data_IF_496882565038
#
_entry.id   IF_496882565038
#
_cell.length_a   1.000
_cell.length_b   1.000
_cell.length_c   1.000
_cell.angle_alpha   90.00
_cell.angle_beta   90.00
_cell.angle_gamma   90.00
#
_symmetry.space_group_name_H-M   'P 1'
#
loop_
_entity.id
_entity.type
_entity.pdbx_description
1 polymer ?
#
# COMPACT_ATOMS: atom_id res chain seq x y z
N UNK A 1 -19.42 12.24 28.79
CA UNK A 1 -19.79 11.61 27.80
C UNK A 1 -20.94 10.92 27.80
N UNK A 2 -22.45 11.30 26.60
CA UNK A 2 -23.67 11.05 26.99
C UNK A 2 -23.90 9.19 26.59
N UNK A 3 -24.58 8.37 27.12
CA UNK A 3 -24.59 7.24 26.94
C UNK A 3 -25.39 6.58 25.55
N UNK A 4 -25.71 7.87 25.04
CA UNK A 4 -26.13 7.97 23.20
C UNK A 4 -24.59 7.64 22.64
N UNK A 5 -23.96 8.94 23.00
CA UNK A 5 -22.76 8.95 22.49
C UNK A 5 -21.86 7.92 22.77
N UNK A 6 -21.98 6.99 23.43
CA UNK A 6 -20.98 6.29 23.59
C UNK A 6 -21.91 4.85 22.51
N UNK A 7 -23.52 4.77 22.18
CA UNK A 7 -23.53 3.94 21.27
C UNK A 7 -23.47 3.64 20.01
N UNK A 8 -23.17 5.50 19.79
CA UNK A 8 -23.14 5.65 18.32
C UNK A 8 -21.85 5.24 18.05
N UNK A 9 -20.32 5.80 19.36
CA UNK A 9 -19.37 5.34 18.95
C UNK A 9 -19.16 3.79 18.47
N UNK A 10 -19.50 2.65 19.12
CA UNK A 10 -19.33 1.53 19.42
C UNK A 10 -20.08 0.95 18.15
N UNK A 11 -21.44 1.63 17.30
CA UNK A 11 -22.05 0.91 16.08
C UNK A 11 -20.85 1.64 14.75
N UNK A 12 -20.22 2.40 15.14
CA UNK A 12 -19.62 2.99 14.06
C UNK A 12 -18.30 2.25 14.03
N UNK A 13 -17.77 1.66 15.18
CA UNK A 13 -16.26 0.84 15.33
C UNK A 13 -16.98 -0.76 14.44
N UNK A 14 -18.60 -1.12 15.05
CA UNK A 14 -18.89 -2.39 14.34
C UNK A 14 -18.96 -2.03 13.30
N UNK A 15 -19.51 -1.18 12.42
CA UNK A 15 -19.74 -0.82 10.99
C UNK A 15 -18.47 -1.03 10.10
N UNK A 16 -17.56 -0.17 10.46
CA UNK A 16 -15.79 -0.23 10.31
C UNK A 16 -15.70 -1.88 10.30
N UNK A 17 -15.40 -2.50 11.40
CA UNK A 17 -14.57 -4.32 10.88
C UNK A 17 -15.30 -4.63 10.33
N UNK A 18 -17.17 -4.47 9.98
CA UNK A 18 -17.64 -5.86 8.87
C UNK A 18 -17.44 -5.15 7.94
N UNK A 19 -17.43 -3.54 7.37
CA UNK A 19 -17.00 -2.85 6.49
C UNK A 19 -15.55 -3.76 5.76
N UNK A 20 -14.51 -3.57 6.56
CA UNK A 20 -13.24 -4.49 6.19
C UNK A 20 -13.19 -5.64 6.23
N UNK A 21 -14.00 -6.88 6.82
CA UNK A 21 -14.02 -7.76 6.52
C UNK A 21 -14.90 -8.22 5.40
N UNK A 22 -15.97 -7.58 4.98
CA UNK A 22 -16.38 -8.00 3.69
C UNK A 22 -15.26 -7.32 2.22
N UNK A 23 -14.77 -6.13 2.50
CA UNK A 23 -13.69 -5.63 2.02
C UNK A 23 -12.58 -6.52 1.34
N UNK A 24 -12.25 -7.58 2.62
CA UNK A 24 -11.08 -8.46 2.64
C UNK A 24 -12.01 -9.89 2.29
N UNK A 25 -13.01 -10.16 2.35
CA UNK A 25 -13.37 -11.24 1.70
C UNK A 25 -13.58 -11.40 0.26
N UNK A 26 -13.84 -9.88 -0.43
CA UNK A 26 -14.51 -9.93 -1.64
C UNK A 26 -12.90 -9.64 -2.34
N UNK A 27 -11.87 -9.13 -1.72
CA UNK A 27 -10.49 -8.96 -2.16
C UNK A 27 -9.72 -10.62 -2.26
N UNK A 28 -10.06 -11.13 -1.37
CA UNK A 28 -9.71 -13.07 -1.44
C UNK A 28 -9.98 -13.53 -2.56
N UNK A 29 -11.42 -13.25 -2.88
CA UNK A 29 -12.19 -14.25 -3.94
C UNK A 29 -12.19 -13.74 -5.08
N UNK A 30 -11.81 -12.23 -5.31
CA UNK A 30 -11.53 -11.72 -6.99
C UNK A 30 -9.85 -12.24 -6.76
N UNK A 31 -9.15 -12.10 -6.26
CA UNK A 31 -7.59 -13.24 -6.06
C UNK A 31 -7.40 -14.39 -6.63
N UNK A 32 -8.50 -14.61 -6.25
CA UNK A 32 -8.54 -16.50 -6.14
C UNK A 32 -9.10 -16.46 -7.86
N UNK A 33 -10.16 -15.84 -8.33
CA UNK A 33 -11.07 -15.78 -9.57
C UNK A 33 -9.92 -15.09 -10.65
N UNK A 34 -9.26 -14.02 -10.33
CA UNK A 34 -8.28 -13.63 -11.31
C UNK A 34 -7.20 -14.57 -11.64
N UNK A 35 -6.31 -15.21 -10.64
CA UNK A 35 -5.65 -16.07 -10.66
C UNK A 35 -5.67 -17.60 -11.47
N UNK A 36 -7.40 -17.91 -11.41
CA UNK A 36 -7.65 -18.85 -12.03
C UNK A 36 -8.02 -19.06 -13.72
N UNK A 37 -8.10 -17.60 -13.92
CA UNK A 37 -8.38 -16.89 -15.02
C UNK A 37 -7.07 -16.42 -16.24
N UNK A 38 -6.04 -17.08 -15.36
CA UNK A 38 -4.88 -16.64 -16.08
C UNK A 38 -4.37 -15.17 -15.86
N UNK A 39 -4.89 -14.43 -15.05
CA UNK A 39 -4.36 -13.15 -14.73
C UNK A 39 -3.53 -12.82 -13.28
N UNK A 40 -2.62 -12.22 -13.54
CA UNK A 40 -2.25 -12.21 -12.16
C UNK A 40 -3.05 -11.35 -11.00
N UNK A 41 -4.01 -10.84 -11.10
CA UNK A 41 -4.67 -10.05 -10.36
C UNK A 41 -3.96 -8.86 -9.71
N UNK A 42 -3.23 -8.25 -10.05
CA UNK A 42 -2.07 -7.29 -9.21
C UNK A 42 -2.63 -6.64 -8.39
N UNK A 43 -3.75 -5.72 -9.36
CA UNK A 43 -4.28 -4.42 -8.40
C UNK A 43 -5.79 -4.58 -8.14
N UNK A 44 -6.48 -5.29 -8.70
CA UNK A 44 -7.84 -5.44 -8.69
C UNK A 44 -8.55 -5.72 -8.04
N UNK A 45 -7.99 -6.76 -6.98
CA UNK A 45 -8.85 -7.34 -5.52
C UNK A 45 -8.46 -6.27 -4.26
N UNK A 46 -7.64 -5.24 -4.87
CA UNK A 46 -8.06 -4.19 -4.22
C UNK A 46 -8.19 -2.52 -4.45
N UNK A 47 -8.74 -2.43 -5.59
CA UNK A 47 -9.71 -1.80 -6.22
C UNK A 47 -10.76 -2.26 -5.24
N UNK A 48 -11.26 -3.30 -5.58
CA UNK A 48 -12.62 -3.28 -5.43
C UNK A 48 -12.98 -3.78 -3.91
N UNK A 49 -12.20 -3.83 -2.67
CA UNK A 49 -11.93 -4.09 -1.71
C UNK A 49 -11.76 -2.44 -1.10
N UNK A 50 -10.83 -1.91 -1.55
CA UNK A 50 -11.17 -0.21 -1.47
C UNK A 50 -12.58 0.41 -1.79
N UNK A 51 -13.26 0.07 -2.94
CA UNK A 51 -14.85 0.34 -3.01
C UNK A 51 -15.51 0.14 -1.96
N UNK A 52 -15.29 -1.17 -1.00
CA UNK A 52 -15.99 -1.88 0.36
C UNK A 52 -15.92 -0.73 1.35
N UNK A 53 -14.52 -0.25 1.53
CA UNK A 53 -13.95 0.13 2.65
C UNK A 53 -13.12 1.25 2.33
N UNK A 54 -13.08 1.90 2.30
CA UNK A 54 -12.05 3.55 1.71
C UNK A 54 -10.72 3.25 2.32
N UNK A 55 -10.98 2.76 3.65
CA UNK A 55 -9.33 2.94 4.09
C UNK A 55 -8.93 1.71 4.63
N UNK A 56 -9.11 0.99 3.57
CA UNK A 56 -8.67 -0.43 4.01
C UNK A 56 -7.32 -0.82 3.76
N UNK A 57 -6.41 0.44 3.13
CA UNK A 57 -4.98 -0.14 3.22
C UNK A 57 -4.22 0.48 4.38
N UNK A 58 -5.03 1.42 5.13
CA UNK A 58 -4.71 2.35 5.88
C UNK A 58 -4.96 1.50 7.35
N UNK A 59 -5.63 1.12 7.21
CA UNK A 59 -6.43 0.03 8.65
C UNK A 59 -5.53 -1.27 8.88
N UNK A 60 -4.75 -1.99 7.16
CA UNK A 60 -4.13 -3.10 7.13
C UNK A 60 -3.00 -2.77 7.82
N UNK A 61 -2.36 -1.28 7.05
CA UNK A 61 -0.97 -0.70 7.15
C UNK A 61 -0.56 -0.53 8.63
N UNK A 62 -1.22 -0.05 9.14
CA UNK A 62 -1.50 0.45 10.38
C UNK A 62 -1.22 -0.40 11.43
N UNK A 63 -1.02 -1.90 11.29
CA UNK A 63 -0.41 -3.13 12.16
C UNK A 63 0.77 -3.51 11.74
N UNK A 64 1.23 -2.99 10.79
CA UNK A 64 2.98 -2.80 10.72
C UNK A 64 3.94 -2.63 11.66
N UNK A 65 4.69 -3.61 12.64
CA UNK A 65 5.12 -2.89 13.66
C UNK A 65 5.93 -2.12 13.76
N UNK A 66 7.00 -2.74 13.19
CA UNK A 66 8.73 -1.84 12.75
C UNK A 66 8.75 -0.98 12.03
N UNK A 67 7.84 -1.22 10.77
CA UNK A 67 7.79 0.30 9.54
C UNK A 67 7.73 -0.07 8.26
N UNK A 68 7.28 0.97 7.29
CA UNK A 68 7.15 0.47 6.18
C UNK A 68 8.23 1.82 5.19
N UNK A 69 8.63 1.39 4.55
CA UNK A 69 9.48 1.68 3.55
C UNK A 69 9.14 1.87 2.20
N UNK A 70 8.91 2.79 1.77
CA UNK A 70 8.66 2.97 0.23
C UNK A 70 9.48 3.14 -0.45
N UNK A 71 9.45 2.64 -2.30
CA UNK A 71 11.00 2.55 -2.93
C UNK A 71 10.12 3.54 -4.35
N UNK A 72 10.44 4.72 -4.88
CA UNK A 72 10.22 5.01 -5.53
C UNK A 72 11.20 5.78 -6.57
N UNK A 73 10.92 6.29 -7.83
CA UNK A 73 12.21 6.62 -8.87
C UNK A 73 11.96 6.03 -9.84
N UNK A 74 12.74 6.52 -11.32
CA UNK A 74 11.98 6.31 -12.53
C UNK A 74 12.32 4.70 -12.69
N UNK A 75 13.45 4.10 -12.11
CA UNK A 75 14.33 2.67 -12.68
C UNK A 75 15.31 2.18 -10.72
N UNK A 76 15.01 0.84 -11.49
CA UNK A 76 15.61 0.03 -10.17
C UNK A 76 14.53 -0.01 -8.44
N UNK A 77 13.54 0.36 -9.22
CA UNK A 77 12.61 0.29 -7.82
C UNK A 77 12.17 -1.47 -7.51
N UNK A 78 11.99 -1.94 -8.08
CA UNK A 78 11.87 -3.34 -8.11
C UNK A 78 13.09 -4.10 -7.50
N UNK A 79 14.63 -3.94 -8.10
CA UNK A 79 15.24 -4.77 -7.59
C UNK A 79 16.09 -4.19 -6.43
N UNK A 80 15.24 -2.80 -6.06
CA UNK A 80 16.06 -2.13 -4.95
C UNK A 80 15.13 -2.85 -4.20
N UNK A 81 13.88 -2.71 -3.81
CA UNK A 81 12.71 -3.04 -3.20
C UNK A 81 12.76 -4.63 -2.44
N UNK A 82 13.44 -5.79 -3.71
CA UNK A 82 13.37 -7.22 -3.29
C UNK A 82 14.29 -6.86 -2.59
N UNK A 83 16.09 -6.40 -2.70
CA UNK A 83 17.42 -6.33 -2.13
C UNK A 83 16.55 -5.62 -0.68
N UNK A 84 16.69 -4.98 -0.09
CA UNK A 84 15.92 -4.61 1.01
C UNK A 84 15.11 -5.26 1.58
N UNK A 85 13.78 -6.14 0.81
CA UNK A 85 12.58 -7.23 1.51
C UNK A 85 13.68 -8.26 1.91
N UNK A 86 14.71 -8.99 1.03
CA UNK A 86 15.38 -10.02 1.28
C UNK A 86 16.39 -9.96 2.30
N UNK A 87 17.03 -8.74 2.65
CA UNK A 87 17.81 -8.34 3.75
C UNK A 87 16.80 -8.63 5.25
N UNK A 88 15.84 -7.83 5.08
CA UNK A 88 14.94 -7.99 6.24
C UNK A 88 14.75 -9.85 6.74
N UNK A 89 14.39 -10.27 5.53
CA UNK A 89 13.43 -11.75 5.65
C UNK A 89 14.71 -12.65 5.82
N UNK A 90 16.06 -12.57 5.27
CA UNK A 90 17.09 -12.99 6.27
C UNK A 90 17.21 -12.82 7.63
N UNK A 91 17.10 -11.38 7.80
CA UNK A 91 17.15 -11.26 9.36
C UNK A 91 15.99 -11.81 10.23
N UNK A 92 14.94 -12.39 9.86
CA UNK A 92 13.77 -13.21 10.57
C UNK A 92 12.84 -12.21 10.47
N UNK A 93 12.80 -10.86 9.64
CA UNK A 93 11.48 -10.27 9.68
C UNK A 93 10.68 -10.76 8.94
N UNK A 94 9.20 -10.57 9.46
CA UNK A 94 7.72 -10.89 8.60
C UNK A 94 8.07 -10.07 7.77
N UNK A 95 7.93 -10.04 6.35
CA UNK A 95 7.49 -8.66 5.37
C UNK A 95 6.42 -8.69 4.15
N UNK A 96 5.77 -7.45 4.14
CA UNK A 96 4.97 -7.66 2.97
C UNK A 96 5.88 -6.93 2.58
N UNK A 97 5.33 -7.38 0.58
CA UNK A 97 6.03 -6.72 -0.19
C UNK A 97 5.23 -6.63 -1.21
N UNK A 98 4.71 -5.90 -2.45
CA UNK A 98 3.72 -5.69 -3.43
C UNK A 98 4.50 -6.63 -4.36
N UNK A 99 3.27 -7.02 -5.68
CA UNK A 99 3.69 -7.71 -6.63
C UNK A 99 4.50 -7.12 -7.87
N UNK A 100 5.41 -7.26 -8.24
CA UNK A 100 5.86 -6.39 -9.06
C UNK A 100 4.90 -5.55 -10.81
N UNK A 101 4.69 -4.38 -10.83
CA UNK A 101 4.23 -3.67 -11.73
C UNK A 101 2.70 -3.64 -10.72
N UNK A 102 2.77 -3.95 -9.45
CA UNK A 102 1.35 -3.18 -8.78
C UNK A 102 1.87 -2.42 -7.82
N UNK A 103 2.39 -1.35 -8.17
CA UNK A 103 3.11 -0.10 -7.62
C UNK A 103 2.28 1.19 -7.74
N UNK A 104 0.74 0.95 -7.51
CA UNK A 104 -0.03 1.81 -7.14
C UNK A 104 -1.26 1.44 -5.93
N UNK A 105 -1.66 2.29 -5.08
CA UNK A 105 -2.39 2.34 -4.05
C UNK A 105 -3.32 0.87 -4.06
N UNK A 106 -4.01 0.27 -5.09
CA UNK A 106 -4.87 -0.78 -5.32
C UNK A 106 -3.92 -1.70 -5.43
N UNK A 107 -2.54 -1.55 -5.89
CA UNK A 107 -1.59 -3.10 -5.85
C UNK A 107 -1.11 -3.23 -4.52
N UNK A 108 -0.75 -2.08 -3.75
CA UNK A 108 -0.28 -1.75 -2.70
C UNK A 108 -1.52 -2.75 -1.65
N UNK A 109 -2.83 -2.29 -1.96
CA UNK A 109 -4.07 -2.88 -1.08
C UNK A 109 -3.97 -4.39 -0.82
N UNK A 110 -4.06 -4.51 -2.41
CA UNK A 110 -4.13 -5.94 -3.00
C UNK A 110 -2.94 -7.08 -1.89
N UNK A 111 -1.91 -6.59 -1.71
CA UNK A 111 -0.70 -7.28 -0.69
C UNK A 111 -0.74 -7.42 0.22
N UNK A 112 -1.15 -6.41 1.01
CA UNK A 112 -1.95 -6.47 2.44
C UNK A 112 -2.92 -7.43 2.89
N UNK A 113 -4.10 -7.17 1.64
CA UNK A 113 -5.53 -8.21 1.61
C UNK A 113 -4.61 -9.99 1.65
N UNK A 114 -3.78 -10.20 0.46
CA UNK A 114 -3.09 -11.63 0.55
C UNK A 114 -3.18 -11.61 1.81
N UNK A 115 -1.95 -10.95 2.47
CA UNK A 115 -1.77 -11.54 4.04
C UNK A 115 -2.20 -11.39 4.97
N UNK A 116 -3.44 -10.38 5.00
CA UNK A 116 -4.54 -9.98 6.29
C UNK A 116 -5.27 -11.73 6.33
N UNK A 117 -5.15 -11.99 7.88
CA UNK A 117 -6.22 -13.07 8.07
C UNK A 117 -7.90 -12.55 7.43
N UNK A 118 -8.92 -13.61 7.41
CA UNK A 118 -10.25 -13.00 7.30
C UNK A 118 -10.96 -12.42 7.96
N UNK A 119 -10.71 -11.61 9.11
CA UNK A 119 -10.80 -11.06 10.45
C UNK A 119 -10.04 -9.40 9.94
N UNK A 120 -9.04 -9.33 8.91
CA UNK A 120 -8.39 -8.07 8.88
C UNK A 120 -6.87 -7.73 9.96
N UNK A 121 -6.66 -9.30 10.94
CA UNK A 121 -5.55 -9.24 11.12
C UNK A 121 -4.03 -9.58 10.10
N UNK A 122 -3.31 -8.74 10.67
CA UNK A 122 -1.92 -8.72 10.02
C UNK A 122 -0.66 -8.96 10.98
N UNK A 123 0.47 -10.07 10.67
CA UNK A 123 1.36 -10.36 11.65
C UNK A 123 2.86 -9.97 10.66
N UNK A 124 3.07 -8.91 10.60
CA UNK A 124 4.03 -7.98 9.79
C UNK A 124 5.14 -7.28 10.57
N UNK A 125 6.18 -7.36 10.22
CA UNK A 125 7.23 -6.35 11.15
C UNK A 125 7.78 -5.32 10.38
N UNK A 126 7.54 -5.51 9.18
CA UNK A 126 8.18 -4.39 7.89
C UNK A 126 7.11 -4.51 6.63
N UNK A 127 6.76 -3.47 6.04
CA UNK A 127 6.45 -3.44 4.44
C UNK A 127 7.38 -2.93 3.85
N UNK A 128 7.86 -3.35 2.85
CA UNK A 128 8.66 -2.69 1.47
C UNK A 128 7.67 -2.85 0.08
N UNK A 129 7.16 -1.37 -0.05
CA UNK A 129 6.82 -1.22 -0.52
C UNK A 129 7.38 -0.62 -2.09
N UNK A 130 7.26 -1.02 -3.36
CA UNK A 130 7.27 -0.17 -4.62
C UNK A 130 6.06 0.20 -4.67
N UNK A 131 6.75 2.30 -4.86
CA UNK A 131 5.11 2.75 -5.77
C UNK A 131 6.09 3.80 -7.10
N UNK A 132 4.98 3.76 -7.55
CA UNK A 132 4.88 4.35 -8.94
C UNK A 132 5.49 5.97 -8.55
N UNK A 133 5.99 7.04 -9.32
CA UNK A 133 6.31 8.09 -9.22
C UNK A 133 5.04 9.24 -9.10
N UNK A 134 3.97 8.92 -9.95
CA UNK A 134 2.79 9.51 -10.15
C UNK A 134 2.00 9.10 -9.05
N UNK A 135 2.32 8.18 -8.63
CA UNK A 135 1.47 7.31 -7.52
C UNK A 135 1.91 7.43 -5.62
N UNK A 136 2.88 8.24 -5.50
CA UNK A 136 3.72 8.45 -4.47
C UNK A 136 2.32 9.54 -3.15
N UNK A 137 1.77 10.89 -3.80
CA UNK A 137 0.90 11.33 -3.02
C UNK A 137 -0.23 10.37 -2.94
N UNK A 138 -1.11 9.66 -3.66
CA UNK A 138 -2.19 9.18 -3.40
C UNK A 138 -1.75 7.75 -2.19
N UNK A 139 -0.57 7.13 -2.75
CA UNK A 139 -0.30 5.86 -1.42
C UNK A 139 0.04 6.46 -0.29
N UNK A 140 0.67 7.91 -0.28
CA UNK A 140 0.79 8.44 0.99
C UNK A 140 -0.12 8.61 1.80
N UNK A 141 -0.92 9.28 1.30
CA UNK A 141 -2.80 9.26 1.91
C UNK A 141 -3.04 8.46 2.81
N UNK A 142 -3.11 7.13 2.60
CA UNK A 142 -3.17 5.74 3.15
C UNK A 142 -2.06 4.76 3.93
N UNK A 143 -1.29 5.09 3.37
CA UNK A 143 0.30 4.87 4.05
C UNK A 143 1.27 5.86 4.69
N UNK A 144 2.00 5.07 6.03
CA UNK A 144 2.79 6.17 6.23
C UNK A 144 3.77 5.69 6.22
N UNK A 145 5.10 5.85 4.99
CA UNK A 145 6.20 5.06 5.13
C UNK A 145 6.93 6.05 6.27
N UNK A 146 7.77 5.04 7.07
CA UNK A 146 9.30 6.12 7.78
C UNK A 146 10.03 6.68 7.15
N UNK A 147 10.55 5.40 6.12
CA UNK A 147 11.31 5.83 5.12
C UNK A 147 10.73 5.84 3.69
N UNK A 148 11.26 7.11 2.74
CA UNK A 148 11.10 6.89 1.76
C UNK A 148 12.79 6.94 0.72
N UNK A 149 12.76 5.77 -0.06
CA UNK A 149 13.99 5.77 -0.93
C UNK A 149 13.69 6.10 -2.03
N UNK A 150 14.34 6.93 -2.40
CA UNK A 150 13.91 7.47 -4.17
C UNK A 150 15.76 6.88 -4.92
N UNK A 151 15.43 6.34 -6.20
CA UNK A 151 16.46 5.46 -6.45
C UNK A 151 17.11 6.22 -7.18
N UNK A 152 16.24 6.96 -8.59
CA UNK A 152 17.20 8.19 -9.55
C UNK A 152 15.70 8.60 -10.08
N UNK A 153 15.52 10.10 -10.92
CA UNK A 153 14.71 10.16 -11.77
C UNK A 153 15.73 10.52 -13.21
N UNK A 154 15.00 9.48 -14.13
CA UNK A 154 15.43 9.60 -15.47
C UNK A 154 14.51 9.67 -16.07
N UNK A 155 15.74 10.34 -17.40
CA UNK A 155 14.37 11.25 -18.85
C UNK A 155 14.76 9.83 -19.49
N UNK A 156 13.52 9.19 -20.03
CA UNK A 156 13.74 7.96 -21.41
C UNK A 156 13.89 8.99 -22.55
N UNK A 157 13.24 10.11 -22.70
CA UNK A 157 13.27 11.20 -23.90
C UNK A 157 13.70 12.89 -23.56
N UNK A 158 13.94 13.62 -24.63
CA UNK A 158 14.67 14.84 -23.95
C UNK A 158 13.79 15.94 -23.83
N UNK A 159 12.46 15.35 -24.50
CA UNK A 159 11.04 16.50 -24.50
C UNK A 159 10.63 16.41 -22.89
N UNK A 160 10.92 15.65 -22.26
CA UNK A 160 10.44 15.16 -20.55
C UNK A 160 11.02 15.85 -19.45
N UNK A 161 11.67 17.40 -19.31
CA UNK A 161 12.97 17.86 -18.54
C UNK A 161 11.75 18.52 -17.54
N UNK A 162 10.36 19.49 -17.98
CA UNK A 162 9.52 19.98 -17.41
C UNK A 162 8.68 18.68 -16.60
N UNK A 163 8.68 17.55 -17.28
CA UNK A 163 7.49 16.41 -16.48
C UNK A 163 8.82 15.75 -15.51
N UNK A 164 9.68 15.67 -15.28
CA UNK A 164 10.84 15.41 -14.32
C UNK A 164 10.54 16.78 -13.30
N UNK A 165 10.98 17.35 -13.55
CA UNK A 165 10.82 18.77 -12.07
C UNK A 165 9.43 18.64 -11.76
N UNK A 166 8.18 18.49 -12.63
CA UNK A 166 6.93 18.45 -11.83
C UNK A 166 6.90 17.28 -11.39
N UNK A 167 7.05 15.65 -11.67
CA UNK A 167 7.13 14.32 -10.36
C UNK A 167 8.08 15.08 -9.19
N UNK A 168 9.36 15.95 -9.57
CA UNK A 168 9.92 16.02 -8.46
C UNK A 168 9.23 16.69 -7.20
N UNK A 169 8.73 17.63 -7.90
CA UNK A 169 7.72 18.96 -6.94
C UNK A 169 7.04 18.19 -6.63
N UNK A 170 5.97 16.84 -7.14
CA UNK A 170 5.12 16.69 -6.32
C UNK A 170 5.21 15.41 -5.52
N UNK A 171 5.92 14.51 -5.51
CA UNK A 171 6.71 14.05 -4.79
C UNK A 171 7.41 15.03 -3.46
N UNK A 172 8.11 16.10 -3.70
CA UNK A 172 8.65 16.67 -2.57
C UNK A 172 7.45 17.65 -1.82
N UNK A 173 6.22 17.74 -2.16
CA UNK A 173 5.30 18.51 -1.31
C UNK A 173 4.48 17.18 -0.70
N UNK A 174 4.23 16.04 -1.51
CA UNK A 174 3.72 14.66 -0.82
C UNK A 174 4.93 14.37 0.40
N UNK A 175 6.35 14.45 0.66
CA UNK A 175 7.06 14.62 1.72
C UNK A 175 6.86 15.06 2.61
N UNK A 176 6.90 17.03 2.22
CA UNK A 176 7.01 18.11 3.52
C UNK A 176 5.73 17.55 3.92
N UNK A 177 4.29 17.32 3.17
CA UNK A 177 3.14 17.23 4.03
C UNK A 177 3.19 16.37 4.90
N UNK A 178 3.49 14.98 5.10
CA UNK A 178 3.81 14.00 5.65
C UNK A 178 5.28 14.14 6.69
N UNK A 179 5.91 14.80 6.85
CA UNK A 179 6.69 15.18 7.26
C UNK A 179 8.29 14.62 7.46
N UNK A 180 7.96 13.93 6.23
CA UNK A 180 9.67 14.01 5.71
C UNK A 180 10.54 15.28 4.74
#
# INVERSE_FOLDING_TARGET
MSLTGLIYYFKGVLLLKISLFFAILAGKLVSIASRVSGYRGSSLPGLIAGKIHCHCLRDLAGQVREGIIMVTGTNGKTTTNNMIAGILEKARFKVVVNFEGANMASGVTTSFIRKAGMFGKIDCDYAVIEVDEASVPGVMNELKPEVVVITNFFRDQLDRYWEIEKIVGVIRDALNKHGH
#
